data_IF_056388854546
#
_entry.id   IF_056388854546
#
_cell.length_a   1.000
_cell.length_b   1.000
_cell.length_c   1.000
_cell.angle_alpha   90.00
_cell.angle_beta   90.00
_cell.angle_gamma   90.00
#
_symmetry.space_group_name_H-M   'P 1'
#
loop_
_entity.id
_entity.type
_entity.pdbx_description
1 polymer ?
#
# COMPACT_ATOMS: atom_id res chain seq x y z
N UNK A 1 20.71 4.86 27.23
CA UNK A 1 19.12 5.15 27.50
C UNK A 1 18.38 4.77 26.32
N UNK A 2 17.67 3.94 26.73
CA UNK A 2 16.30 3.42 25.79
C UNK A 2 15.24 4.30 25.02
N UNK A 3 15.61 5.20 23.90
CA UNK A 3 15.04 6.42 23.51
C UNK A 3 13.62 5.84 22.79
N UNK A 4 12.87 6.80 22.60
CA UNK A 4 11.40 6.38 21.36
C UNK A 4 11.72 7.89 20.98
N UNK A 5 11.31 7.75 19.69
CA UNK A 5 10.73 9.07 18.83
C UNK A 5 9.57 8.87 18.57
N UNK A 6 8.53 9.73 19.30
CA UNK A 6 7.18 10.22 18.86
C UNK A 6 7.09 11.19 17.83
N UNK A 7 6.65 10.84 16.47
CA UNK A 7 6.49 12.18 15.06
C UNK A 7 5.10 11.95 15.04
N UNK A 8 4.68 13.39 15.28
CA UNK A 8 3.30 13.87 15.04
C UNK A 8 3.33 14.34 13.37
N UNK A 9 2.56 14.17 12.99
CA UNK A 9 3.06 14.75 11.05
C UNK A 9 1.43 16.06 11.11
N UNK A 10 2.03 16.55 10.37
CA UNK A 10 0.54 17.61 9.80
C UNK A 10 -0.89 17.25 9.66
N UNK A 11 -0.86 15.88 8.87
CA UNK A 11 -2.08 15.38 9.16
C UNK A 11 -2.47 14.55 10.13
N UNK A 12 -1.95 14.59 11.38
CA UNK A 12 -2.40 14.37 12.66
C UNK A 12 -2.57 12.88 13.20
N UNK A 13 -1.93 12.04 12.19
CA UNK A 13 -1.10 10.79 12.79
C UNK A 13 0.34 10.93 13.29
N UNK A 14 0.03 10.14 14.41
CA UNK A 14 1.43 10.16 15.33
C UNK A 14 2.50 8.67 15.16
N UNK A 15 3.61 8.49 15.21
CA UNK A 15 4.44 7.39 14.96
C UNK A 15 5.12 7.07 15.80
N UNK A 16 5.39 6.50 16.40
CA UNK A 16 6.42 5.84 17.72
C UNK A 16 7.62 4.76 16.95
N UNK A 17 8.65 5.50 16.54
CA UNK A 17 10.09 4.92 15.99
C UNK A 17 11.07 4.54 17.30
N UNK A 18 12.02 3.49 17.50
CA UNK A 18 12.67 3.47 18.64
C UNK A 18 13.96 3.07 18.24
N UNK A 19 14.79 3.97 18.25
CA UNK A 19 16.07 4.45 17.75
C UNK A 19 17.37 3.20 18.13
N UNK A 20 16.75 2.60 19.30
CA UNK A 20 17.89 1.57 19.81
C UNK A 20 16.40 -0.07 20.38
N UNK A 21 17.24 -0.68 19.99
CA UNK A 21 16.39 -2.41 20.61
C UNK A 21 16.10 -1.94 21.62
N UNK A 22 15.01 -1.86 22.51
CA UNK A 22 14.58 -1.25 23.85
C UNK A 22 14.12 -2.67 24.42
N UNK A 23 14.75 -3.16 25.43
CA UNK A 23 14.38 -4.51 26.51
C UNK A 23 14.04 -5.73 25.54
N UNK A 24 15.30 -6.20 25.64
CA UNK A 24 15.38 -7.60 25.58
C UNK A 24 14.98 -8.31 26.60
N UNK A 25 14.36 -9.83 25.99
CA UNK A 25 13.58 -10.52 27.39
C UNK A 25 14.02 -10.73 28.81
N UNK A 26 14.98 -10.51 28.64
CA UNK A 26 16.19 -10.98 29.76
C UNK A 26 16.20 -9.68 30.58
N UNK A 27 16.17 -8.64 30.55
CA UNK A 27 16.02 -7.78 31.03
C UNK A 27 15.20 -7.59 32.82
N UNK A 28 15.44 -7.71 33.87
CA UNK A 28 14.80 -7.55 34.90
C UNK A 28 14.57 -6.60 35.69
N UNK A 29 14.43 -5.70 34.73
CA UNK A 29 13.90 -3.79 35.17
C UNK A 29 12.91 -3.43 34.03
N UNK A 30 11.53 -2.93 34.44
CA UNK A 30 11.10 -1.81 33.43
C UNK A 30 11.99 -0.84 33.04
N UNK A 31 12.00 -0.92 31.80
CA UNK A 31 12.81 -0.10 30.95
C UNK A 31 11.68 1.46 30.53
N UNK A 32 11.71 1.88 30.88
CA UNK A 32 10.83 2.97 30.33
C UNK A 32 12.17 4.42 29.59
N UNK A 33 11.59 3.98 28.58
CA UNK A 33 12.11 4.76 27.12
C UNK A 33 12.03 6.16 27.80
N UNK A 34 13.06 6.86 27.33
CA UNK A 34 13.07 8.12 27.36
C UNK A 34 12.49 8.49 26.14
N UNK A 35 11.43 9.55 26.09
CA UNK A 35 10.81 9.93 25.19
C UNK A 35 10.65 11.20 24.70
N UNK A 36 11.01 11.82 23.32
CA UNK A 36 11.54 12.85 22.49
C UNK A 36 9.76 12.93 21.63
N UNK A 37 9.22 13.73 21.56
CA UNK A 37 8.52 14.38 20.77
C UNK A 37 8.79 14.80 19.77
N UNK A 38 8.26 15.11 18.71
CA UNK A 38 8.72 16.27 17.18
C UNK A 38 7.50 16.38 16.46
N UNK A 39 7.56 16.77 16.23
CA UNK A 39 6.70 17.57 14.85
C UNK A 39 6.58 17.73 13.91
N UNK A 40 6.16 17.69 12.46
CA UNK A 40 7.23 17.16 11.38
C UNK A 40 5.45 18.14 10.54
N UNK A 41 5.90 19.21 9.43
CA UNK A 41 4.94 19.67 8.68
C UNK A 41 4.59 19.17 7.82
N UNK A 42 4.92 17.70 7.62
CA UNK A 42 4.48 16.94 6.16
C UNK A 42 3.06 15.98 6.70
N UNK A 43 2.97 15.45 4.97
CA UNK A 43 2.53 14.46 5.50
C UNK A 43 2.76 13.29 5.37
N UNK A 44 1.89 12.24 6.43
CA UNK A 44 2.82 10.85 6.02
C UNK A 44 2.27 10.08 5.14
N UNK A 45 2.83 8.77 4.32
CA UNK A 45 2.61 8.34 3.58
C UNK A 45 1.49 7.84 3.28
N UNK A 46 0.53 7.42 4.86
CA UNK A 46 -0.79 6.98 4.88
C UNK A 46 -1.66 7.78 3.71
N UNK A 47 -1.10 9.24 4.20
CA UNK A 47 -2.76 10.16 3.19
C UNK A 47 -1.89 10.89 2.24
N UNK A 48 -0.32 10.75 1.41
CA UNK A 48 0.33 10.81 0.44
C UNK A 48 -0.59 10.45 -0.67
N UNK A 49 -1.09 10.76 -1.36
CA UNK A 49 -2.01 10.29 -2.65
C UNK A 49 -1.05 9.22 -3.46
N UNK A 50 0.17 9.67 -3.81
CA UNK A 50 1.45 9.20 -4.63
C UNK A 50 1.77 7.75 -4.18
N UNK A 51 2.24 7.66 -2.58
CA UNK A 51 2.55 6.57 -1.89
C UNK A 51 1.28 5.62 -1.48
N UNK A 52 -0.03 5.93 -1.61
CA UNK A 52 -0.84 5.56 -1.69
C UNK A 52 -1.28 4.26 -2.95
N UNK A 53 -0.96 5.06 -4.18
CA UNK A 53 -1.34 4.83 -5.36
C UNK A 53 -0.56 3.71 -5.30
N UNK A 54 1.12 3.92 -5.08
CA UNK A 54 2.09 2.93 -5.42
C UNK A 54 1.83 1.60 -4.51
N UNK A 55 1.59 1.69 -3.42
CA UNK A 55 0.83 0.53 -2.51
C UNK A 55 0.06 0.16 -2.93
N UNK A 56 -1.15 0.39 -4.22
CA UNK A 56 -1.79 -0.47 -4.55
C UNK A 56 -1.75 -1.00 -5.65
N UNK A 57 -0.68 -0.33 -6.13
CA UNK A 57 0.02 -0.95 -7.26
C UNK A 57 0.75 -1.79 -7.71
N UNK A 58 1.67 -2.03 -6.24
CA UNK A 58 2.43 -3.58 -5.98
C UNK A 58 1.89 -4.34 -5.05
N UNK A 59 0.29 -4.35 -4.98
CA UNK A 59 -0.34 -4.87 -4.06
C UNK A 59 -1.02 -5.78 -5.54
N UNK A 60 -1.34 -5.21 -6.79
CA UNK A 60 -2.26 -5.30 -7.89
C UNK A 60 -0.99 -6.37 -9.14
N UNK A 61 0.11 -5.80 -8.83
CA UNK A 61 1.54 -6.62 -9.53
C UNK A 61 1.76 -7.78 -8.85
N UNK A 62 1.93 -7.84 -7.66
CA UNK A 62 1.97 -8.95 -7.02
C UNK A 62 0.82 -10.12 -6.85
N UNK A 63 0.16 -9.87 -7.00
CA UNK A 63 -1.44 -10.77 -6.81
C UNK A 63 -1.60 -11.10 -8.68
N UNK A 64 -1.28 -10.58 -9.34
CA UNK A 64 -1.38 -10.70 -10.52
C UNK A 64 -0.45 -11.68 -10.91
N UNK A 65 0.93 -11.60 -10.45
CA UNK A 65 1.94 -12.46 -11.17
C UNK A 65 1.89 -13.91 -10.13
N UNK A 66 0.96 -14.01 -9.04
CA UNK A 66 0.67 -14.87 -8.42
C UNK A 66 -0.51 -16.21 -9.17
N UNK A 67 -1.42 -15.34 -10.11
CA UNK A 67 -2.37 -15.17 -10.80
C UNK A 67 -2.11 -16.01 -12.50
N UNK A 68 -0.86 -15.56 -12.72
CA UNK A 68 -0.18 -15.98 -13.46
C UNK A 68 0.37 -17.06 -13.75
N UNK A 69 0.64 -17.04 -12.34
CA UNK A 69 1.16 -18.71 -12.07
C UNK A 69 0.19 -19.70 -12.05
N UNK A 70 -0.76 -19.56 -11.62
CA UNK A 70 -1.60 -20.27 -11.47
C UNK A 70 -2.48 -20.43 -12.99
N UNK A 71 -2.71 -19.76 -13.90
CA UNK A 71 -3.55 -19.70 -15.06
C UNK A 71 -2.28 -20.58 -15.61
N UNK A 72 -0.31 -20.52 -15.95
CA UNK A 72 0.48 -21.42 -16.41
C UNK A 72 0.69 -22.50 -15.95
N UNK A 73 -0.27 -23.03 -14.97
CA UNK A 73 -0.22 -24.25 -14.31
C UNK A 73 -1.23 -25.26 -14.93
N UNK A 74 -2.38 -24.38 -14.81
CA UNK A 74 -3.50 -24.76 -15.03
C UNK A 74 -3.35 -25.12 -16.82
N UNK A 75 -2.60 -24.40 -17.70
CA UNK A 75 -2.23 -23.77 -19.02
C UNK A 75 -1.84 -25.41 -19.52
N UNK A 76 -0.15 -25.68 -18.30
CA UNK A 76 0.43 -26.81 -19.03
C UNK A 76 -0.45 -28.43 -19.18
N UNK A 77 -1.49 -28.46 -17.51
CA UNK A 77 -2.55 -29.33 -17.64
C UNK A 77 -3.47 -29.64 -18.92
N UNK A 78 -3.55 -28.51 -19.30
CA UNK A 78 -4.94 -28.22 -20.14
C UNK A 78 -6.40 -28.40 -19.80
N UNK A 79 -6.08 -27.97 -18.47
CA UNK A 79 -7.41 -27.92 -17.12
C UNK A 79 -8.29 -26.38 -17.41
N UNK A 80 -9.20 -26.30 -18.75
CA UNK A 80 -9.81 -25.00 -19.09
C UNK A 80 -10.42 -24.68 -17.75
N UNK A 81 -11.43 -25.33 -17.62
CA UNK A 81 -11.91 -25.03 -15.83
C UNK A 81 -11.31 -24.11 -15.02
N UNK A 82 -10.35 -24.32 -14.89
CA UNK A 82 -9.09 -23.79 -13.85
C UNK A 82 -8.54 -22.56 -14.38
N UNK A 83 -8.15 -22.47 -15.76
CA UNK A 83 -8.05 -21.04 -16.60
C UNK A 83 -8.92 -20.62 -16.41
N UNK A 84 -10.63 -20.49 -16.60
CA UNK A 84 -11.54 -19.63 -17.03
C UNK A 84 -11.78 -19.24 -15.53
N UNK A 85 -11.62 -19.74 -14.26
CA UNK A 85 -11.63 -19.40 -12.88
C UNK A 85 -10.83 -18.66 -12.61
N UNK A 86 -9.10 -19.01 -12.94
CA UNK A 86 -8.28 -17.65 -12.74
C UNK A 86 -8.45 -15.80 -13.32
N UNK A 87 -8.77 -16.40 -15.09
CA UNK A 87 -9.64 -15.45 -15.90
C UNK A 87 -10.59 -14.38 -14.78
N UNK A 88 -11.21 -15.06 -14.39
CA UNK A 88 -12.21 -14.08 -13.72
C UNK A 88 -11.62 -13.53 -12.31
N UNK A 89 -10.52 -14.24 -11.69
CA UNK A 89 -9.76 -13.75 -10.64
C UNK A 89 -9.00 -12.26 -11.01
N UNK A 90 -8.47 -12.70 -12.05
CA UNK A 90 -7.90 -11.56 -12.80
C UNK A 90 -8.39 -9.92 -12.97
N UNK A 91 -9.75 -10.58 -13.41
CA UNK A 91 -10.51 -9.26 -13.71
C UNK A 91 -11.32 -8.89 -12.30
N UNK A 92 -11.29 -9.41 -11.34
CA UNK A 92 -11.76 -8.99 -10.00
C UNK A 92 -10.37 -8.17 -9.45
N UNK A 93 -9.19 -8.90 -9.57
CA UNK A 93 -8.05 -8.33 -9.16
C UNK A 93 -7.76 -6.56 -10.14
N UNK A 94 -8.34 -6.46 -11.22
CA UNK A 94 -8.09 -5.08 -11.56
C UNK A 94 -9.64 -4.25 -11.28
N UNK A 95 -10.55 -4.56 -10.94
CA UNK A 95 -12.02 -4.30 -10.29
C UNK A 95 -11.83 -3.85 -9.21
N UNK A 96 -11.12 -4.56 -7.95
CA UNK A 96 -10.58 -3.93 -6.46
C UNK A 96 -9.77 -3.08 -6.83
N UNK A 97 -8.36 -2.93 -7.70
CA UNK A 97 -7.43 -2.08 -7.84
C UNK A 97 -8.39 -0.57 -8.08
N UNK A 98 -9.00 -0.65 -9.48
CA UNK A 98 -9.33 0.50 -10.06
C UNK A 98 -10.43 0.97 -8.44
N UNK A 99 -11.29 0.39 -8.05
CA UNK A 99 -12.10 1.20 -6.95
C UNK A 99 -11.07 1.73 -5.88
N UNK A 100 -9.96 1.08 -5.04
CA UNK A 100 -9.11 1.39 -4.82
C UNK A 100 -8.21 2.89 -5.15
N UNK A 101 -8.30 2.67 -6.03
CA UNK A 101 -7.31 4.01 -7.11
C UNK A 101 -8.48 5.11 -6.96
N UNK A 102 -9.60 5.24 -7.34
CA UNK A 102 -10.89 5.63 -7.09
C UNK A 102 -11.02 6.56 -5.73
N UNK A 103 -11.09 5.38 -4.68
CA UNK A 103 -10.71 6.08 -3.15
C UNK A 103 -9.87 6.87 -3.06
N UNK A 104 -8.64 7.11 -3.95
CA UNK A 104 -7.21 7.49 -3.59
C UNK A 104 -7.56 8.98 -4.23
N UNK A 105 -8.22 8.80 -5.23
CA UNK A 105 -8.45 10.15 -6.40
C UNK A 105 -9.24 10.85 -5.05
N UNK A 106 -8.63 12.65 -5.07
CA UNK A 106 -9.45 13.63 -4.37
C UNK A 106 -10.05 14.22 -5.01
N UNK A 107 -11.71 14.16 -4.66
CA UNK A 107 -12.44 14.52 -4.62
C UNK A 107 -12.44 16.45 -5.14
N UNK A 108 -12.45 16.30 -6.36
CA UNK A 108 -12.03 17.37 -7.26
C UNK A 108 -11.35 18.48 -6.29
N UNK A 109 -10.09 18.32 -6.43
CA UNK A 109 -9.15 19.55 -7.03
C UNK A 109 -7.95 19.26 -7.92
N UNK A 110 -7.87 19.51 -9.40
CA UNK A 110 -7.49 19.20 -10.39
C UNK A 110 -8.44 18.95 -11.81
N UNK A 111 -8.38 20.60 -12.25
CA UNK A 111 -9.42 20.68 -13.62
C UNK A 111 -8.02 20.14 -14.54
N UNK A 112 -7.28 19.45 -14.68
CA UNK A 112 -6.26 19.11 -15.40
C UNK A 112 -5.77 18.32 -15.88
N UNK A 113 -6.63 16.73 -15.97
CA UNK A 113 -6.09 15.59 -16.84
C UNK A 113 -7.38 15.91 -17.80
N UNK A 114 -7.31 16.02 -19.13
CA UNK A 114 -8.13 15.91 -20.05
C UNK A 114 -7.62 14.47 -20.35
N UNK A 115 -8.34 13.75 -20.16
CA UNK A 115 -7.85 12.29 -21.17
C UNK A 115 -8.19 12.84 -22.83
N UNK A 116 -6.55 12.56 -23.26
CA UNK A 116 -6.39 12.44 -24.80
C UNK A 116 -7.45 12.08 -25.20
N UNK A 117 -7.60 13.13 -26.15
CA UNK A 117 -8.83 13.00 -27.42
C UNK A 117 -8.18 11.43 -28.40
N UNK A 118 -9.09 10.51 -28.13
CA UNK A 118 -8.75 9.43 -28.99
C UNK A 118 -9.24 9.86 -30.56
N UNK A 119 -8.07 10.20 -31.60
CA UNK A 119 -8.18 10.15 -32.47
C UNK A 119 -9.14 8.91 -33.03
N UNK A 120 -10.23 9.42 -33.37
CA UNK A 120 -10.68 8.08 -34.51
C UNK A 120 -10.66 8.96 -35.62
N UNK A 121 -10.24 8.18 -36.85
CA UNK A 121 -10.23 8.56 -38.05
C UNK A 121 -11.88 8.98 -38.82
#
# INVERSE_FOLDING_TARGET
>A
MCMSIKTTMACGHTFTNYATTCCTPSASRPCTPDVKVQYLDDTCAACDPEARRRRVRLDYESRHAELMALYIAAKRTGDGDAMARVEQLVMENARTTMERNFEISPSRRDESVMWWDMDSE
#
